data_IF_582724436915
#
_entry.id   IF_582724436915
#
_cell.length_a   1.000
_cell.length_b   1.000
_cell.length_c   1.000
_cell.angle_alpha   90.00
_cell.angle_beta   90.00
_cell.angle_gamma   90.00
#
_symmetry.space_group_name_H-M   'P 1'
#
loop_
_entity.id
_entity.type
_entity.pdbx_description
1 polymer ?
#
# COMPACT_ATOMS: atom_id res chain seq x y z
N UNK A 1 -15.43 -9.28 -10.14
CA UNK A 1 -15.81 -8.77 -10.48
C UNK A 1 -15.29 -8.02 -9.62
N UNK A 2 -15.16 -7.87 -8.62
CA UNK A 2 -15.09 -6.86 -8.56
C UNK A 2 -15.61 -5.72 -8.63
N UNK A 3 -16.23 -5.49 -9.16
CA UNK A 3 -17.10 -5.02 -9.49
C UNK A 3 -17.84 -4.56 -8.39
N UNK A 4 -18.20 -5.61 -7.48
CA UNK A 4 -19.13 -5.33 -6.30
C UNK A 4 -19.32 -4.11 -5.81
N UNK A 5 -17.56 -4.10 -5.21
CA UNK A 5 -17.08 -3.37 -4.91
C UNK A 5 -17.18 -1.79 -5.54
N UNK A 6 -17.65 -1.76 -6.21
CA UNK A 6 -17.81 -0.49 -6.82
C UNK A 6 -19.33 0.03 -7.08
N UNK A 7 -19.82 -0.33 -6.71
CA UNK A 7 -21.19 -0.50 -6.77
C UNK A 7 -21.98 -0.24 -5.07
N UNK A 8 -20.98 -0.33 -4.26
CA UNK A 8 -21.19 -0.02 -3.25
C UNK A 8 -21.26 1.57 -2.94
N UNK A 9 -22.22 1.95 -2.33
CA UNK A 9 -22.06 3.34 -2.02
C UNK A 9 -21.34 3.82 -1.35
N UNK A 10 -20.55 4.69 -0.86
CA UNK A 10 -19.91 5.63 -0.14
C UNK A 10 -20.63 6.41 1.14
N UNK A 11 -20.64 6.02 2.59
CA UNK A 11 -21.14 6.71 3.08
C UNK A 11 -21.07 8.27 3.20
N UNK A 12 -19.38 8.50 3.28
CA UNK A 12 -19.18 10.30 3.32
C UNK A 12 -17.97 9.77 2.57
N UNK A 13 -17.20 10.72 1.75
CA UNK A 13 -15.83 10.85 1.45
C UNK A 13 -15.24 10.95 2.40
N UNK A 14 -13.48 10.55 2.71
CA UNK A 14 -13.09 10.87 3.48
C UNK A 14 -12.22 11.87 2.56
N UNK A 15 -12.06 12.84 3.33
CA UNK A 15 -11.12 14.08 2.89
C UNK A 15 -9.96 13.63 2.35
N UNK A 16 -9.35 14.20 1.33
CA UNK A 16 -8.08 13.43 0.48
C UNK A 16 -7.12 13.83 1.58
N UNK A 17 -6.71 14.70 1.98
CA UNK A 17 -5.95 14.56 3.08
C UNK A 17 -5.65 13.66 4.05
N UNK A 18 -6.50 12.72 4.34
CA UNK A 18 -6.60 12.51 5.28
C UNK A 18 -6.49 10.32 4.80
N UNK A 19 -7.10 10.58 3.55
CA UNK A 19 -7.11 9.03 3.30
C UNK A 19 -5.63 8.17 2.90
N UNK A 20 -4.83 8.85 2.84
CA UNK A 20 -3.56 8.00 3.06
C UNK A 20 -3.20 7.49 4.59
N UNK A 21 -3.50 8.25 5.64
CA UNK A 21 -3.74 7.46 6.70
C UNK A 21 -4.63 6.93 7.25
N UNK A 22 -5.94 6.84 6.45
CA UNK A 22 -7.13 6.14 6.59
C UNK A 22 -7.16 4.61 6.16
N UNK A 23 -6.14 4.67 5.20
CA UNK A 23 -5.72 3.51 4.12
C UNK A 23 -5.17 2.79 4.72
N UNK A 24 -4.25 3.39 5.55
CA UNK A 24 -2.79 2.77 5.91
C UNK A 24 -3.11 2.55 7.62
N UNK A 25 -4.41 2.73 7.82
CA UNK A 25 -4.74 1.91 8.94
C UNK A 25 -5.69 0.70 8.84
N UNK A 26 -6.35 0.49 7.83
CA UNK A 26 -6.80 -0.72 6.72
C UNK A 26 -5.74 -1.77 6.40
N UNK A 27 -4.82 -0.76 5.90
CA UNK A 27 -3.39 -2.12 5.58
C UNK A 27 -2.76 -2.64 7.01
N UNK A 28 -2.35 -1.67 8.27
CA UNK A 28 -2.17 -2.23 9.45
C UNK A 28 -3.07 -3.28 9.79
N UNK A 29 -4.05 -3.30 9.89
CA UNK A 29 -5.31 -3.71 10.27
C UNK A 29 -4.81 -5.51 9.73
N UNK A 30 -5.03 -5.89 8.31
CA UNK A 30 -5.12 -6.56 7.51
C UNK A 30 -3.66 -7.26 7.74
N UNK A 31 -2.68 -6.28 8.26
CA UNK A 31 -1.32 -7.11 8.21
C UNK A 31 -1.19 -7.80 9.08
N UNK A 32 -1.74 -7.22 10.85
CA UNK A 32 -1.85 -7.36 11.77
C UNK A 32 -2.66 -9.25 11.73
N UNK A 33 -3.66 -9.05 11.10
CA UNK A 33 -4.48 -10.58 10.80
C UNK A 33 -3.42 -11.05 9.91
N UNK A 34 -3.14 -10.90 9.05
CA UNK A 34 -2.52 -12.48 8.14
C UNK A 34 -1.08 -12.40 9.23
N UNK A 35 -0.66 -11.71 10.24
CA UNK A 35 0.59 -12.17 10.51
C UNK A 35 -0.33 -13.29 11.90
N UNK A 36 -1.44 -12.75 12.64
CA UNK A 36 -1.71 -13.62 13.48
C UNK A 36 -2.12 -15.08 13.12
N UNK A 37 -2.51 -15.10 11.24
CA UNK A 37 -2.59 -15.80 10.91
C UNK A 37 -1.55 -16.77 9.79
N UNK A 38 -0.29 -16.70 10.54
CA UNK A 38 0.78 -17.47 10.08
C UNK A 38 1.72 -16.87 9.17
N UNK A 39 1.12 -16.21 8.34
CA UNK A 39 1.93 -15.53 6.86
C UNK A 39 3.45 -14.78 7.60
N UNK A 40 3.84 -15.05 6.96
CA UNK A 40 5.38 -14.37 7.16
C UNK A 40 5.55 -13.30 6.37
N UNK A 41 5.83 -12.13 7.38
CA UNK A 41 6.38 -10.81 7.37
C UNK A 41 7.06 -10.20 5.88
N UNK A 42 7.90 -11.18 5.86
CA UNK A 42 8.55 -10.65 4.07
C UNK A 42 7.45 -11.51 2.95
N UNK A 43 6.72 -12.18 3.06
CA UNK A 43 5.86 -12.43 2.24
C UNK A 43 4.76 -11.62 1.93
N UNK A 44 4.30 -11.04 3.14
CA UNK A 44 3.29 -10.22 3.13
C UNK A 44 3.68 -8.55 2.54
N UNK A 45 5.06 -8.47 2.75
CA UNK A 45 5.83 -7.23 2.12
C UNK A 45 5.41 -7.27 0.57
N UNK A 46 6.23 -8.45 0.39
CA UNK A 46 6.27 -9.26 -1.28
C UNK A 46 4.33 -8.97 -1.56
N UNK A 47 3.64 -9.65 -1.41
CA UNK A 47 2.62 -9.36 -1.67
C UNK A 47 1.98 -8.08 -1.66
N UNK A 48 2.15 -7.28 -0.49
CA UNK A 48 1.60 -5.51 -1.14
C UNK A 48 2.35 -5.32 -1.92
N UNK A 49 3.69 -5.12 -2.17
CA UNK A 49 4.03 -4.45 -2.95
C UNK A 49 3.65 -4.78 -4.94
N UNK A 50 3.77 -5.91 -5.07
CA UNK A 50 2.70 -6.37 -6.19
C UNK A 50 1.46 -5.74 -6.38
N UNK A 51 0.57 -5.97 -5.31
CA UNK A 51 -0.58 -5.67 -5.29
C UNK A 51 -0.23 -3.84 -5.73
N UNK A 52 0.18 -3.01 -5.20
CA UNK A 52 0.36 -1.63 -4.65
C UNK A 52 0.53 -1.40 -6.62
N UNK A 53 1.76 -2.03 -6.99
CA UNK A 53 2.73 -1.52 -8.26
C UNK A 53 1.38 -2.17 -9.51
N UNK A 54 0.62 -2.92 -9.22
CA UNK A 54 -0.32 -3.61 -9.87
C UNK A 54 -1.56 -2.25 -10.32
N UNK A 55 -1.86 -1.98 -9.23
CA UNK A 55 -2.61 -1.12 -9.09
C UNK A 55 -2.40 0.12 -9.75
N UNK A 56 -1.26 0.55 -9.79
CA UNK A 56 -0.42 1.95 -10.58
C UNK A 56 -0.33 1.09 -11.70
N UNK A 57 0.08 0.10 -12.50
CA UNK A 57 -0.30 -0.18 -13.92
C UNK A 57 -1.55 -0.08 -14.22
N UNK A 58 -2.42 -0.61 -13.44
CA UNK A 58 -4.04 -0.36 -13.96
C UNK A 58 -4.50 1.10 -14.36
N UNK A 59 -3.98 1.53 -13.08
CA UNK A 59 -4.35 3.29 -13.20
C UNK A 59 -3.78 4.14 -14.52
N UNK A 60 -2.32 3.77 -14.05
CA UNK A 60 -1.79 4.88 -15.26
C UNK A 60 -0.84 4.00 -15.91
N UNK A 61 -0.92 3.24 -16.67
CA UNK A 61 -0.25 2.67 -17.40
C UNK A 61 1.29 1.53 -17.07
N UNK A 62 2.07 1.20 -17.60
CA UNK A 62 3.39 0.50 -17.35
C UNK A 62 4.43 1.57 -17.46
N UNK A 63 4.07 2.46 -18.46
CA UNK A 63 5.56 3.56 -18.08
C UNK A 63 5.35 4.47 -17.11
N UNK A 64 4.52 4.87 -17.06
CA UNK A 64 4.12 5.63 -15.16
C UNK A 64 4.23 5.03 -14.29
N UNK A 65 4.05 3.82 -14.35
CA UNK A 65 4.34 3.23 -13.20
C UNK A 65 5.65 2.78 -12.78
N UNK A 66 6.55 2.67 -13.69
CA UNK A 66 7.63 2.45 -13.79
C UNK A 66 8.58 3.57 -13.52
N UNK A 67 8.37 4.73 -14.05
CA UNK A 67 8.89 5.98 -13.77
C UNK A 67 8.68 6.27 -12.26
N UNK A 68 7.73 6.25 -11.72
CA UNK A 68 7.75 6.36 -10.47
C UNK A 68 8.10 5.19 -9.45
N UNK A 69 8.20 3.93 -9.89
CA UNK A 69 9.26 3.00 -9.16
C UNK A 69 10.62 3.31 -9.19
N UNK A 70 11.26 4.04 -10.01
CA UNK A 70 12.18 4.05 -10.21
C UNK A 70 12.98 5.19 -9.43
N UNK A 71 11.68 6.12 -9.60
CA UNK A 71 12.10 7.15 -7.68
C UNK A 71 12.22 6.75 -6.73
N UNK A 72 11.80 5.46 -6.35
CA UNK A 72 11.62 4.95 -4.90
C UNK A 72 12.63 4.81 -4.51
N UNK A 73 13.49 3.99 -5.33
CA UNK A 73 15.18 3.51 -4.85
C UNK A 73 15.87 5.04 -3.94
N UNK A 74 15.70 6.05 -4.49
CA UNK A 74 16.70 7.38 -3.81
C UNK A 74 15.91 7.22 -2.55
N UNK A 75 14.64 7.44 -2.56
CA UNK A 75 13.85 7.80 -1.67
C UNK A 75 13.66 7.10 -0.12
N UNK A 76 14.23 5.19 -0.63
CA UNK A 76 14.12 4.54 0.15
C UNK A 76 15.82 4.88 0.85
N UNK A 77 16.94 4.79 0.25
CA UNK A 77 18.09 5.12 0.45
C UNK A 77 17.81 6.70 1.21
N UNK A 78 17.40 7.41 1.41
CA UNK A 78 17.32 8.64 2.23
C UNK A 78 16.53 8.45 3.26
N UNK A 79 15.67 6.94 3.45
CA UNK A 79 15.13 6.49 4.81
C UNK A 79 14.01 6.75 4.83
N UNK A 80 13.27 7.31 3.72
CA UNK A 80 11.99 8.25 4.06
C UNK A 80 11.19 6.42 4.50
N UNK A 81 10.94 5.50 3.89
CA UNK A 81 10.22 4.35 4.79
C UNK A 81 10.91 3.35 5.96
N UNK A 82 11.64 4.37 6.48
CA UNK A 82 12.69 3.61 7.43
C UNK A 82 11.93 4.18 8.64
N UNK A 83 10.96 3.20 9.80
CA UNK A 83 10.39 3.05 10.65
C UNK A 83 11.39 2.84 11.49
N UNK A 84 11.29 4.33 12.69
CA UNK A 84 12.18 3.98 13.32
C UNK A 84 12.20 3.35 14.66
N UNK A 85 12.62 2.12 14.85
CA UNK A 85 12.41 1.37 15.72
C UNK A 85 13.34 1.48 16.96
N UNK A 86 13.30 1.81 17.29
CA UNK A 86 14.67 1.87 18.06
C UNK A 86 16.10 2.09 18.22
N UNK A 87 16.00 2.46 17.95
CA UNK A 87 17.25 2.33 17.27
C UNK A 87 18.02 2.23 17.88
N UNK A 88 18.05 2.70 18.02
CA UNK A 88 18.04 3.07 18.75
C UNK A 88 18.79 2.71 18.41
#
# INVERSE_FOLDING_TARGET
MSMAMRSMPVREPVPEHEQKQVALGYLFEAWSEARFDGVDEDCLAQACLFAALAGLVTTYGEEAAAAYAEGLAARIRNGEFSIERSRQ
#
